data_IF_143022958554
#
_entry.id   IF_143022958554
#
_cell.length_a   1.000
_cell.length_b   1.000
_cell.length_c   1.000
_cell.angle_alpha   90.00
_cell.angle_beta   90.00
_cell.angle_gamma   90.00
#
_symmetry.space_group_name_H-M   'P 1'
#
loop_
_entity.id
_entity.type
_entity.pdbx_description
1 polymer ?
#
# COMPACT_ATOMS: atom_id res chain seq x y z
N UNK A 1 -21.69 7.94 -26.18
CA UNK A 1 -19.86 7.98 -26.57
C UNK A 1 -19.20 7.87 -25.09
N UNK A 2 -19.25 6.62 -24.39
CA UNK A 2 -18.77 6.59 -22.95
C UNK A 2 -18.80 5.29 -22.76
N UNK A 3 -19.85 4.11 -23.37
CA UNK A 3 -19.64 2.95 -23.52
C UNK A 3 -18.10 2.71 -23.86
N UNK A 4 -17.79 2.99 -25.12
CA UNK A 4 -16.28 3.08 -25.53
C UNK A 4 -15.21 3.04 -25.22
N UNK A 5 -15.37 3.78 -23.92
CA UNK A 5 -13.77 4.39 -23.35
C UNK A 5 -13.66 3.15 -22.38
N UNK A 6 -14.68 2.15 -21.78
CA UNK A 6 -14.28 1.53 -20.61
C UNK A 6 -13.61 0.50 -21.35
N UNK A 7 -13.71 0.30 -22.94
CA UNK A 7 -13.41 -0.85 -23.56
C UNK A 7 -12.13 -0.90 -23.96
N UNK A 8 -11.73 0.14 -23.83
CA UNK A 8 -10.21 0.54 -24.09
C UNK A 8 -9.24 1.07 -23.40
N UNK A 9 -9.89 0.84 -22.03
CA UNK A 9 -8.91 0.99 -20.86
C UNK A 9 -8.37 -0.80 -20.97
N UNK A 10 -6.52 -1.09 -20.99
CA UNK A 10 -6.24 -2.38 -20.86
C UNK A 10 -6.35 -2.76 -18.95
N UNK A 11 -6.38 -4.08 -18.53
CA UNK A 11 -6.60 -4.79 -17.41
C UNK A 11 -5.64 -4.08 -16.01
N UNK A 12 -4.42 -3.14 -16.67
CA UNK A 12 -3.30 -2.97 -15.65
C UNK A 12 -4.62 -1.33 -15.17
N UNK A 13 -4.75 -0.37 -16.57
CA UNK A 13 -5.61 0.40 -15.80
C UNK A 13 -6.73 0.59 -15.25
N UNK A 14 -7.31 -0.76 -14.99
CA UNK A 14 -8.59 -1.16 -15.01
C UNK A 14 -8.64 -1.51 -13.01
N UNK A 15 -7.26 -2.03 -12.88
CA UNK A 15 -6.76 -2.66 -12.05
C UNK A 15 -6.69 -1.14 -10.87
N UNK A 16 -5.42 -0.25 -12.01
CA UNK A 16 -5.08 1.00 -11.17
C UNK A 16 -6.33 2.16 -10.49
N UNK A 17 -6.84 2.42 -11.60
CA UNK A 17 -8.78 3.10 -11.31
C UNK A 17 -9.24 2.69 -10.42
N UNK A 18 -9.62 0.94 -10.40
CA UNK A 18 -10.54 0.64 -8.96
C UNK A 18 -9.50 0.21 -8.00
N UNK A 19 -8.49 0.46 -7.65
CA UNK A 19 -7.51 0.82 -6.60
C UNK A 19 -7.85 2.11 -5.50
N UNK A 20 -7.92 2.93 -7.16
CA UNK A 20 -8.16 4.70 -6.53
C UNK A 20 -9.15 4.56 -6.14
N UNK A 21 -10.42 4.15 -6.54
CA UNK A 21 -12.16 4.27 -6.45
C UNK A 21 -12.69 3.57 -5.21
N UNK A 22 -11.70 2.46 -5.12
CA UNK A 22 -12.18 1.02 -3.82
C UNK A 22 -12.45 1.63 -2.54
N UNK A 23 -13.34 2.15 -1.77
CA UNK A 23 -13.44 2.54 -0.87
C UNK A 23 -13.37 3.82 -0.94
N UNK A 24 -14.25 4.63 0.45
CA UNK A 24 -14.52 5.85 0.29
C UNK A 24 -13.49 6.56 0.75
N UNK A 25 -12.30 6.10 1.32
CA UNK A 25 -11.37 6.79 2.28
C UNK A 25 -9.86 7.65 0.81
N UNK A 26 -10.26 8.03 0.54
CA UNK A 26 -9.20 8.52 -0.43
C UNK A 26 -7.84 8.64 -0.69
N UNK A 27 -6.95 8.13 -1.81
CA UNK A 27 -5.08 7.37 -1.28
C UNK A 27 -4.81 8.78 -1.33
N UNK A 28 -3.71 8.53 -0.08
CA UNK A 28 -3.40 9.65 0.40
C UNK A 28 -2.08 10.35 -0.26
N UNK A 29 -1.34 9.32 -1.38
CA UNK A 29 0.10 9.88 -1.48
C UNK A 29 0.48 8.68 -2.36
N UNK A 30 0.84 8.85 -3.45
CA UNK A 30 1.69 7.89 -5.05
C UNK A 30 1.92 6.96 -4.55
N UNK A 31 2.89 7.10 -3.43
CA UNK A 31 4.02 5.87 -2.19
C UNK A 31 2.55 4.97 -1.69
N UNK A 32 1.31 4.92 -1.34
CA UNK A 32 0.78 4.15 -1.16
C UNK A 32 0.30 3.37 -2.16
N UNK A 33 -0.71 4.15 -3.02
CA UNK A 33 -0.78 3.21 -4.49
C UNK A 33 0.52 2.40 -4.85
N UNK A 34 1.39 2.60 -5.10
CA UNK A 34 2.30 1.80 -5.32
C UNK A 34 2.87 0.72 -4.56
N UNK A 35 2.58 1.17 -2.97
CA UNK A 35 2.58 0.03 -2.19
C UNK A 35 1.37 -0.91 -1.99
N UNK A 36 0.14 -0.28 -2.47
CA UNK A 36 -1.07 -1.32 -1.99
C UNK A 36 -1.11 -2.42 -3.26
N UNK A 37 -0.52 -1.85 -4.75
CA UNK A 37 -0.70 -2.40 -6.05
C UNK A 37 0.99 -3.53 -5.37
N UNK A 38 1.68 -3.22 -5.00
CA UNK A 38 2.58 -4.27 -5.16
C UNK A 38 2.19 -5.62 -4.06
N UNK A 39 1.75 -5.06 -2.66
CA UNK A 39 0.87 -6.06 -2.00
C UNK A 39 -0.05 -7.02 -2.57
N UNK A 40 -0.91 -6.39 -3.27
CA UNK A 40 -1.70 -7.08 -3.77
C UNK A 40 -0.89 -8.25 -5.07
N UNK A 41 0.45 -7.84 -5.83
CA UNK A 41 0.77 -8.60 -6.99
C UNK A 41 1.73 -9.81 -6.37
N UNK A 42 1.69 -9.93 -4.67
CA UNK A 42 2.52 -10.68 -4.04
C UNK A 42 1.71 -11.86 -3.50
N UNK A 43 -0.26 -11.33 -3.62
CA UNK A 43 -0.93 -12.17 -3.41
C UNK A 43 -1.36 -12.80 -4.70
N UNK A 44 -1.62 -11.75 -5.97
CA UNK A 44 -1.58 -12.89 -7.12
C UNK A 44 -0.39 -12.96 -7.94
N UNK A 45 0.22 -13.71 -8.07
CA UNK A 45 1.78 -13.39 -8.78
C UNK A 45 1.41 -13.59 -10.70
N UNK A 46 0.31 -13.78 -11.07
CA UNK A 46 -0.38 -13.45 -12.79
C UNK A 46 -0.54 -12.08 -12.43
N UNK A 47 -0.11 -10.94 -11.53
CA UNK A 47 -0.30 -9.59 -11.96
C UNK A 47 1.60 -9.02 -11.70
N UNK A 48 2.38 -9.81 -11.39
CA UNK A 48 3.86 -9.70 -11.06
C UNK A 48 4.53 -9.00 -12.96
N UNK A 49 3.91 -9.92 -13.24
CA UNK A 49 4.45 -9.68 -14.60
C UNK A 49 4.05 -8.25 -15.57
N UNK A 50 2.71 -8.06 -15.35
CA UNK A 50 1.95 -6.64 -15.52
C UNK A 50 2.81 -5.79 -14.75
N UNK A 51 2.71 -5.89 -13.67
CA UNK A 51 3.45 -4.16 -12.47
C UNK A 51 4.86 -4.12 -13.18
N UNK A 52 5.69 -5.07 -12.86
CA UNK A 52 7.14 -5.42 -12.72
C UNK A 52 7.27 -4.74 -11.98
N UNK A 53 7.48 -4.76 -10.81
CA UNK A 53 8.05 -4.19 -9.36
C UNK A 53 9.53 -4.72 -9.04
N UNK A 54 10.54 -3.38 -9.59
CA UNK A 54 12.08 -3.35 -8.80
C UNK A 54 11.93 -2.64 -7.80
N UNK A 55 13.51 -2.73 -7.10
CA UNK A 55 14.03 -2.34 -5.78
C UNK A 55 14.70 -0.95 -6.42
N UNK A 56 13.93 0.38 -5.37
CA UNK A 56 14.20 1.36 -5.81
C UNK A 56 14.64 2.29 -4.48
N UNK A 57 15.14 3.68 -4.72
CA UNK A 57 14.96 4.49 -3.44
C UNK A 57 13.93 4.32 -2.70
N UNK A 58 12.96 4.17 -2.70
CA UNK A 58 11.42 3.94 -1.32
C UNK A 58 10.98 2.58 -1.85
N UNK A 59 11.91 1.33 -1.84
CA UNK A 59 11.36 0.20 -2.13
C UNK A 59 11.10 -0.70 -3.29
N UNK A 60 10.25 -1.31 -3.34
CA UNK A 60 9.42 -1.68 -4.17
C UNK A 60 8.31 -0.92 -5.30
N UNK A 61 8.88 -0.65 -6.62
CA UNK A 61 8.40 0.76 -7.59
C UNK A 61 8.43 0.05 -8.58
N UNK A 62 7.39 0.70 -9.58
CA UNK A 62 7.09 0.39 -11.27
C UNK A 62 6.90 1.27 -11.67
N UNK A 63 7.26 1.91 -12.89
CA UNK A 63 7.43 2.56 -13.58
C UNK A 63 5.84 3.07 -14.44
N UNK A 64 5.05 1.86 -14.86
CA UNK A 64 4.42 1.32 -15.42
C UNK A 64 2.95 2.06 -14.88
N UNK A 65 2.97 2.12 -13.01
CA UNK A 65 2.01 2.39 -12.45
C UNK A 65 1.89 3.91 -12.66
N UNK A 66 3.10 4.40 -12.58
CA UNK A 66 3.44 5.72 -13.31
C UNK A 66 2.60 6.34 -14.28
N UNK A 67 3.19 5.65 -15.36
CA UNK A 67 2.96 6.05 -16.83
C UNK A 67 0.97 5.61 -16.58
N UNK A 68 0.37 4.82 -16.48
CA UNK A 68 -1.11 4.17 -16.26
C UNK A 68 -1.14 5.59 -15.32
N UNK A 69 -1.44 6.57 -14.31
CA UNK A 69 -1.65 7.57 -13.66
C UNK A 69 -1.50 8.43 -14.27
N UNK A 70 -0.33 8.57 -15.07
CA UNK A 70 -0.31 9.70 -15.93
C UNK A 70 -1.48 9.86 -17.28
N UNK A 71 -1.49 8.86 -17.60
CA UNK A 71 -2.38 8.62 -18.61
C UNK A 71 -4.50 8.23 -18.54
N UNK A 72 -4.32 8.08 -17.02
CA UNK A 72 -5.82 8.36 -16.43
C UNK A 72 -6.14 9.86 -15.45
N UNK A 73 -4.91 10.60 -15.88
CA UNK A 73 -4.98 12.15 -15.57
C UNK A 73 -5.38 12.71 -17.04
N UNK A 74 -4.27 12.31 -18.33
CA UNK A 74 -4.71 12.62 -19.53
C UNK A 74 -5.95 12.53 -20.29
N UNK A 75 -6.83 11.41 -19.36
CA UNK A 75 -8.31 11.07 -20.12
C UNK A 75 -9.22 11.42 -19.09
N UNK A 76 -8.70 12.31 -18.24
CA UNK A 76 -9.58 13.00 -16.97
C UNK A 76 -10.57 11.73 -16.41
N UNK A 77 -9.77 10.95 -15.80
CA UNK A 77 -10.38 9.63 -15.14
C UNK A 77 -10.18 9.90 -13.52
N UNK A 78 -8.87 10.72 -13.57
CA UNK A 78 -8.26 10.62 -12.14
C UNK A 78 -8.00 12.35 -11.80
N UNK A 79 -7.67 12.99 -10.65
CA UNK A 79 -7.03 13.61 -10.67
C UNK A 79 -6.56 13.71 -9.31
N UNK A 80 -5.47 14.50 -8.57
CA UNK A 80 -4.80 14.50 -7.77
C UNK A 80 -5.05 15.97 -7.04
N UNK A 81 -5.48 15.90 -5.76
CA UNK A 81 -5.15 17.78 -4.72
C UNK A 81 -4.18 18.22 -4.62
N UNK A 82 -3.83 19.34 -4.19
CA UNK A 82 -3.28 19.25 -3.25
C UNK A 82 -3.03 18.65 -2.31
N UNK A 83 -1.36 17.77 -1.19
CA UNK A 83 -0.92 17.24 -0.93
C UNK A 83 -1.06 15.67 -1.44
N UNK A 84 -1.22 15.66 -3.11
CA UNK A 84 -0.88 14.52 -3.93
C UNK A 84 -1.72 13.25 -3.45
N UNK A 85 -2.82 13.30 -2.56
CA UNK A 85 -4.15 12.31 -2.79
C UNK A 85 -4.97 12.38 -4.04
N UNK A 86 -4.58 11.16 -4.77
CA UNK A 86 -5.54 10.70 -6.13
C UNK A 86 -7.06 10.57 -5.59
N UNK A 87 -8.07 11.03 -6.59
CA UNK A 87 -9.30 10.91 -6.69
C UNK A 87 -9.90 10.66 -7.46
N UNK A 88 -10.92 9.72 -8.21
CA UNK A 88 -11.94 10.10 -9.25
C UNK A 88 -12.42 10.79 -9.37
N UNK A 89 -12.47 11.27 -10.40
CA UNK A 89 -13.32 12.66 -11.24
C UNK A 89 -14.92 11.75 -11.41
N UNK A 90 -16.01 12.73 -12.03
CA UNK A 90 -17.07 12.16 -12.29
C UNK A 90 -16.91 11.14 -13.28
N UNK A 91 -15.98 11.44 -14.26
CA UNK A 91 -15.63 10.45 -15.66
C UNK A 91 -15.21 9.40 -14.83
N UNK A 92 -14.24 9.50 -14.18
CA UNK A 92 -13.63 8.30 -13.59
C UNK A 92 -14.24 7.38 -12.61
N UNK A 93 -15.42 8.35 -11.74
CA UNK A 93 -16.39 7.52 -11.28
C UNK A 93 -17.47 6.44 -11.59
N UNK A 94 -18.06 7.13 -13.34
CA UNK A 94 -18.99 6.39 -14.27
C UNK A 94 -17.95 5.41 -14.81
N UNK A 95 -16.76 5.22 -15.22
CA UNK A 95 -16.04 3.91 -15.80
C UNK A 95 -15.82 3.20 -14.61
N UNK A 96 -15.35 3.59 -13.29
CA UNK A 96 -15.10 2.95 -12.03
C UNK A 96 -16.33 1.64 -11.57
N UNK A 97 -17.70 2.28 -12.21
CA UNK A 97 -18.66 1.65 -11.57
C UNK A 97 -19.00 0.39 -12.48
N UNK A 98 -18.77 0.09 -13.65
CA UNK A 98 -18.45 -0.37 -15.06
C UNK A 98 -17.07 -1.39 -14.51
N UNK A 99 -16.10 -0.92 -13.86
CA UNK A 99 -14.87 -2.49 -13.20
C UNK A 99 -15.50 -3.05 -12.43
N UNK A 100 -15.64 -4.86 -12.94
CA UNK A 100 -16.33 -5.72 -12.04
C UNK A 100 -14.97 -6.96 -12.04
N UNK A 101 -13.75 -6.12 -10.97
CA UNK A 101 -12.71 -7.62 -10.60
C UNK A 101 -13.41 -8.77 -10.18
N UNK A 102 -12.71 -10.32 -9.98
CA UNK A 102 -12.95 -11.39 -8.79
C UNK A 102 -12.96 -10.57 -7.80
N UNK A 103 -13.93 -11.31 -7.00
CA UNK A 103 -14.59 -10.86 -5.83
C UNK A 103 -13.07 -10.75 -4.89
N UNK A 104 -12.55 -11.83 -4.92
CA UNK A 104 -10.99 -12.46 -4.53
C UNK A 104 -10.22 -10.95 -4.62
N UNK A 105 -9.79 -10.64 -5.94
CA UNK A 105 -9.39 -9.58 -5.87
C UNK A 105 -9.61 -7.73 -5.55
N UNK A 106 -11.02 -7.16 -5.10
CA UNK A 106 -11.53 -6.87 -4.83
C UNK A 106 -11.74 -6.48 -3.15
N UNK A 107 -11.20 -7.74 -2.35
CA UNK A 107 -11.26 -7.75 -1.43
C UNK A 107 -9.90 -7.75 -0.67
N UNK A 108 -8.89 -8.45 -1.37
CA UNK A 108 -7.28 -8.09 -1.25
C UNK A 108 -6.88 -6.85 -1.73
N UNK A 109 -7.41 -5.52 -2.77
CA UNK A 109 -7.39 -4.07 -2.39
C UNK A 109 -8.02 -3.57 -1.54
N UNK A 110 -8.96 -3.85 -1.20
CA UNK A 110 -10.18 -3.38 -0.05
C UNK A 110 -8.87 -3.05 1.70
N UNK A 111 -8.58 -4.44 1.88
CA UNK A 111 -7.93 -5.12 2.67
C UNK A 111 -6.68 -4.19 2.98
N UNK A 112 -5.90 -4.16 1.72
CA UNK A 112 -4.36 -3.42 1.82
C UNK A 112 -4.66 -2.22 1.60
N UNK A 113 -5.88 -1.55 1.38
CA UNK A 113 -6.05 -0.26 1.15
C UNK A 113 -6.89 0.48 2.71
N UNK A 114 -7.33 -0.49 3.22
CA UNK A 114 -7.79 -0.42 4.90
C UNK A 114 -6.34 -0.73 5.84
N UNK A 115 -5.60 -1.49 5.41
CA UNK A 115 -4.31 -1.76 6.13
C UNK A 115 -3.68 -0.63 5.98
N UNK A 116 -3.09 0.00 5.23
CA UNK A 116 -2.18 0.66 4.68
C UNK A 116 -2.47 2.24 4.97
N UNK A 117 -4.07 3.06 4.68
CA UNK A 117 -4.05 4.26 4.42
C UNK A 117 -4.58 5.11 5.75
N UNK A 118 -4.44 4.60 7.29
CA UNK A 118 -3.77 5.13 8.75
C UNK A 118 -2.55 4.96 8.64
N UNK A 119 -1.28 4.35 8.34
CA UNK A 119 -0.17 4.16 8.75
C UNK A 119 0.63 5.88 7.68
N UNK A 120 1.53 5.94 8.78
CA UNK A 120 2.66 6.98 8.16
C UNK A 120 3.53 6.26 6.77
N UNK A 121 4.19 6.99 5.87
CA UNK A 121 5.15 6.51 4.90
C UNK A 121 6.21 6.56 5.10
N UNK A 122 6.85 6.02 7.06
CA UNK A 122 7.73 5.69 7.10
C UNK A 122 7.14 4.42 8.12
N UNK A 123 5.86 4.22 8.79
CA UNK A 123 5.60 2.86 8.65
C UNK A 123 5.51 1.79 7.91
N UNK A 124 4.68 2.66 6.53
CA UNK A 124 4.33 1.38 5.34
C UNK A 124 6.31 1.00 5.31
N UNK A 125 6.81 2.01 5.09
CA UNK A 125 8.32 1.75 4.81
C UNK A 125 9.19 0.56 5.36
N UNK A 126 8.87 1.35 6.44
CA UNK A 126 9.96 0.22 7.88
C UNK A 126 8.47 -1.54 7.52
N UNK A 127 7.54 -1.53 7.67
CA UNK A 127 6.69 -2.90 7.24
C UNK A 127 7.05 -3.48 5.80
N UNK A 128 7.41 -3.09 4.60
CA UNK A 128 7.80 -3.40 3.15
C UNK A 128 8.93 -3.65 3.43
N UNK A 129 10.39 -2.68 3.76
CA UNK A 129 11.49 -2.90 4.16
C UNK A 129 12.12 -4.41 4.59
N UNK A 130 11.12 -4.77 5.80
CA UNK A 130 11.43 -5.99 7.07
C UNK A 130 11.27 -7.32 6.23
N UNK A 131 9.80 -7.30 6.01
CA UNK A 131 8.94 -8.56 4.91
C UNK A 131 9.58 -8.38 3.49
N UNK A 132 10.17 -7.61 2.88
CA UNK A 132 10.20 -7.77 1.54
C UNK A 132 11.76 -7.97 1.52
N UNK A 133 12.85 -7.74 1.86
CA UNK A 133 14.32 -7.49 2.24
C UNK A 133 14.74 -7.36 1.18
N UNK A 134 14.11 -8.45 -0.21
CA UNK A 134 14.93 -7.97 -1.49
C UNK A 134 14.20 -6.31 -2.60
N UNK A 135 14.05 -5.19 -1.92
CA UNK A 135 13.56 -4.69 -2.53
C UNK A 135 13.70 -2.94 -1.77
N UNK A 136 15.46 -3.77 -1.19
CA UNK A 136 15.97 -2.86 0.10
C UNK A 136 17.35 -2.24 -0.62
N UNK A 137 18.10 -3.46 -1.39
CA UNK A 137 18.98 -3.15 -2.21
C UNK A 137 19.77 -1.60 -2.24
N UNK A 138 18.54 -1.22 -3.07
CA UNK A 138 18.41 0.56 -3.74
C UNK A 138 18.12 1.36 -2.93
N UNK A 139 17.77 1.19 -1.50
CA UNK A 139 16.78 1.89 -0.63
C UNK A 139 17.92 3.43 -0.05
N UNK A 140 17.74 4.45 -0.47
CA UNK A 140 18.15 5.37 0.50
C UNK A 140 17.73 5.51 2.12
N UNK A 141 16.57 4.98 2.44
CA UNK A 141 15.89 5.39 3.52
C UNK A 141 15.98 4.08 4.76
N UNK A 142 16.77 3.14 4.32
CA UNK A 142 16.12 2.17 5.47
C UNK A 142 16.94 2.71 6.74
N UNK A 143 18.52 2.64 6.65
CA UNK A 143 19.20 2.84 7.15
C UNK A 143 18.60 3.80 7.91
N UNK A 144 17.98 4.96 7.53
CA UNK A 144 17.16 6.01 8.69
C UNK A 144 16.07 5.45 9.44
N UNK A 145 15.18 4.73 8.76
CA UNK A 145 14.24 3.93 8.98
C UNK A 145 14.90 2.90 10.33
N UNK A 146 15.34 2.13 10.36
CA UNK A 146 16.07 1.11 10.48
C UNK A 146 15.89 1.44 12.38
N UNK A 147 16.90 2.71 12.51
CA UNK A 147 17.08 3.24 14.16
C UNK A 147 15.65 3.47 14.54
N UNK A 148 14.66 3.86 14.02
CA UNK A 148 13.46 3.94 14.50
C UNK A 148 12.38 2.91 14.37
N UNK A 149 12.72 2.14 14.19
CA UNK A 149 12.02 0.42 13.79
C UNK A 149 10.62 0.14 14.58
N UNK A 150 11.33 0.08 15.57
CA UNK A 150 10.77 -0.27 17.27
C UNK A 150 9.61 0.77 17.30
N UNK A 151 10.21 2.09 17.31
CA UNK A 151 8.60 2.84 17.35
C UNK A 151 7.59 2.67 16.24
N UNK A 152 8.11 2.35 15.17
CA UNK A 152 7.21 1.55 14.28
C UNK A 152 6.46 1.02 13.88
N UNK A 153 7.24 -0.26 14.58
CA UNK A 153 6.55 -1.59 14.99
C UNK A 153 5.18 -1.84 16.53
N UNK A 154 5.43 -0.39 17.40
CA UNK A 154 5.12 -0.64 18.30
C UNK A 154 3.54 0.51 17.81
N UNK A 155 4.01 1.07 17.42
CA UNK A 155 2.70 2.25 16.47
C UNK A 155 1.67 1.07 15.74
N UNK A 156 2.23 0.33 14.99
CA UNK A 156 1.55 -0.17 13.72
C UNK A 156 0.92 -1.66 15.03
N UNK A 157 1.45 -2.02 16.05
CA UNK A 157 0.96 -2.64 16.97
C UNK A 157 -0.49 -2.02 17.63
N UNK A 158 -0.25 -1.26 17.91
CA UNK A 158 -1.40 -0.33 18.99
C UNK A 158 -2.39 -0.43 17.89
N UNK A 159 -2.13 0.31 16.91
CA UNK A 159 -3.34 0.70 16.19
C UNK A 159 -3.90 -0.87 15.59
N UNK A 160 -3.40 -2.09 15.72
CA UNK A 160 -3.78 -3.42 15.61
C UNK A 160 -3.76 -3.87 14.13
N UNK A 161 -2.76 -3.23 13.17
CA UNK A 161 -2.41 -3.37 11.83
C UNK A 161 -1.78 -3.98 11.77
N UNK A 162 -0.83 -5.07 12.86
CA UNK A 162 -0.21 -5.78 12.19
C UNK A 162 0.09 -6.81 14.40
N UNK A 163 0.09 -7.95 13.77
CA UNK A 163 0.17 -8.73 15.12
C UNK A 163 1.44 -8.62 16.26
N UNK A 164 1.63 -9.13 17.10
CA UNK A 164 2.58 -8.87 17.97
C UNK A 164 4.12 -9.82 17.43
N UNK A 165 3.81 -10.77 17.02
CA UNK A 165 4.80 -11.70 15.93
C UNK A 165 5.40 -10.45 15.45
N UNK A 166 4.46 -10.18 14.24
CA UNK A 166 4.98 -9.08 13.63
C UNK A 166 5.38 -7.77 13.56
N UNK A 167 5.19 -7.39 14.79
CA UNK A 167 5.76 -5.79 15.54
C UNK A 167 7.17 -6.20 15.97
N UNK A 168 7.46 -7.38 16.78
CA UNK A 168 8.64 -8.44 17.09
C UNK A 168 9.64 -8.11 15.84
N UNK A 169 9.08 -8.85 14.94
CA UNK A 169 10.00 -9.16 13.83
C UNK A 169 10.56 -8.08 13.50
N UNK A 170 9.24 -6.66 13.08
CA UNK A 170 9.66 -5.47 12.07
C UNK A 170 10.30 -4.86 13.55
N UNK A 171 10.25 -5.22 14.73
CA UNK A 171 11.37 -4.02 15.77
C UNK A 171 12.96 -4.68 15.31
N UNK A 172 12.84 -5.75 15.34
CA UNK A 172 14.03 -6.60 15.00
C UNK A 172 14.43 -7.37 15.77
N UNK A 173 13.84 -7.97 17.27
CA UNK A 173 13.57 -8.38 18.49
C UNK A 173 12.77 -9.78 18.27
N UNK A 174 13.74 -10.64 19.00
CA UNK A 174 12.55 -11.86 19.14
C UNK A 174 11.81 -11.43 20.09
N UNK A 175 10.75 -12.56 20.55
CA UNK A 175 9.62 -12.43 21.37
C UNK A 175 9.52 -12.27 22.64
N UNK A 176 10.59 -12.54 23.18
CA UNK A 176 10.79 -12.50 24.67
C UNK A 176 11.44 -10.66 24.86
N UNK A 177 12.31 -10.34 24.34
CA UNK A 177 12.93 -9.09 24.27
C UNK A 177 11.86 -7.87 24.07
N UNK A 178 11.10 -8.30 22.81
CA UNK A 178 9.83 -7.01 22.53
C UNK A 178 8.99 -7.13 23.67
N UNK A 179 8.84 -8.42 24.58
CA UNK A 179 8.02 -8.46 25.71
C UNK A 179 8.49 -7.68 26.29
N UNK A 180 9.81 -7.87 26.88
CA UNK A 180 10.63 -6.84 28.17
C UNK A 180 10.64 -5.64 27.87
N UNK A 181 10.54 -5.00 26.72
CA UNK A 181 10.39 -3.97 25.92
C UNK A 181 9.35 -3.39 26.00
N UNK A 182 8.50 -3.80 25.60
CA UNK A 182 6.90 -3.20 25.91
C UNK A 182 6.53 -3.24 27.49
N UNK A 183 6.49 -4.41 28.08
CA UNK A 183 6.42 -4.10 30.07
C UNK A 183 7.61 -2.92 30.46
N UNK A 184 8.78 -2.90 30.21
CA UNK A 184 9.60 -1.46 30.72
C UNK A 184 8.79 -0.69 29.99
N UNK A 185 8.58 0.13 28.76
CA UNK A 185 7.94 1.02 28.69
C UNK A 185 6.36 1.13 28.89
N UNK A 186 5.73 0.52 29.67
CA UNK A 186 4.24 0.11 30.20
C UNK A 186 3.04 0.34 29.45
N UNK A 187 3.52 -0.22 27.93
CA UNK A 187 2.70 -0.60 26.87
C UNK A 187 1.92 -1.81 27.00
N UNK A 188 0.27 -1.32 26.92
CA UNK A 188 -0.64 -2.31 26.76
C UNK A 188 -0.74 -2.41 25.53
N UNK A 189 -1.10 -3.72 24.85
CA UNK A 189 -0.75 -4.05 23.91
C UNK A 189 -1.99 -4.97 23.40
N UNK A 190 -2.52 -5.99 24.82
CA UNK A 190 -3.53 -6.98 24.67
C UNK A 190 -4.42 -6.61 25.93
N UNK A 191 -5.53 -6.49 26.28
CA UNK A 191 -6.65 -6.43 26.48
C UNK A 191 -6.69 -7.80 27.56
N UNK A 192 -5.95 -7.75 28.63
CA UNK A 192 -6.25 -8.88 29.50
C UNK A 192 -7.53 -9.51 29.53
N UNK A 193 -8.34 -10.73 29.13
CA UNK A 193 -9.54 -10.76 28.95
C UNK A 193 -9.15 -11.71 30.18
#
# INVERSE_FOLDING_TARGET
>A
MMAQLWDQLNDEEKIVLYCIGSLQSPLRSKLKLHKILFLVTNVFPNLQDLFRFEPNLLGPYSDKIDYILQDLQRLNLVTNSEGGVYILTRKGQEIFKNIKPKQELKDVIQDFKLFLNDLSDNEIMTYIYTFYPKYTSESAKWDDLKKDRIEYSIKMLLKGKISYSKASEMAGLDLNDFEKLLKRRKIKWRIEQ
#
